data_IF_839829031012
#
_entry.id   IF_839829031012
#
_cell.length_a   1.000
_cell.length_b   1.000
_cell.length_c   1.000
_cell.angle_alpha   90.00
_cell.angle_beta   90.00
_cell.angle_gamma   90.00
#
_symmetry.space_group_name_H-M   'P 1'
#
loop_
_entity.id
_entity.type
_entity.pdbx_description
1 polymer ?
#
# COMPACT_ATOMS: atom_id res chain seq x y z
N UNK A 1 -52.52 106.78 -55.73
CA UNK A 1 -52.46 105.59 -55.27
C UNK A 1 -52.83 104.36 -56.39
N UNK A 2 -51.87 103.31 -56.29
CA UNK A 2 -52.06 102.01 -56.53
C UNK A 2 -51.17 100.89 -57.51
N UNK A 3 -49.79 101.03 -56.96
CA UNK A 3 -49.00 99.47 -56.84
C UNK A 3 -49.54 98.33 -57.31
N UNK A 4 -49.28 97.61 -58.33
CA UNK A 4 -49.55 96.66 -58.64
C UNK A 4 -48.25 95.31 -58.04
N UNK A 5 -48.08 94.94 -56.98
CA UNK A 5 -47.24 94.40 -56.66
C UNK A 5 -47.41 92.98 -57.53
N UNK A 6 -46.61 92.02 -58.00
CA UNK A 6 -46.18 91.04 -58.47
C UNK A 6 -44.92 89.85 -57.86
N UNK A 7 -45.57 89.71 -56.39
CA UNK A 7 -44.46 88.71 -56.07
C UNK A 7 -45.24 87.07 -56.45
N UNK A 8 -43.98 86.52 -57.23
CA UNK A 8 -43.47 85.27 -57.35
C UNK A 8 -42.75 84.45 -56.24
N UNK A 9 -43.54 83.80 -55.68
CA UNK A 9 -43.30 83.06 -54.45
C UNK A 9 -42.91 81.55 -55.11
N UNK A 10 -42.10 80.86 -55.46
CA UNK A 10 -41.16 80.21 -55.64
C UNK A 10 -41.02 79.21 -54.09
N UNK A 11 -42.26 78.17 -53.83
CA UNK A 11 -42.35 77.41 -52.82
C UNK A 11 -42.27 75.92 -53.51
N UNK A 12 -41.28 75.69 -53.47
CA UNK A 12 -40.29 74.19 -53.35
C UNK A 12 -40.61 73.33 -52.05
N UNK A 13 -42.01 72.62 -52.04
CA UNK A 13 -42.32 71.54 -51.47
C UNK A 13 -41.69 70.29 -51.19
N UNK A 14 -41.01 69.38 -50.41
CA UNK A 14 -40.36 68.34 -50.87
C UNK A 14 -40.97 67.23 -49.63
N UNK A 15 -41.74 66.50 -49.90
CA UNK A 15 -42.73 65.80 -49.00
C UNK A 15 -41.86 64.33 -48.58
N UNK A 16 -41.37 64.20 -47.68
CA UNK A 16 -40.20 63.24 -47.82
C UNK A 16 -40.77 61.96 -46.58
N UNK A 17 -41.73 61.49 -47.31
CA UNK A 17 -42.52 60.20 -45.98
C UNK A 17 -42.30 59.01 -45.77
N UNK A 18 -41.01 58.77 -46.65
CA UNK A 18 -40.27 57.30 -45.97
C UNK A 18 -39.67 57.16 -44.59
N UNK A 19 -40.11 56.71 -43.78
CA UNK A 19 -40.09 55.99 -42.75
C UNK A 19 -39.65 54.34 -42.84
N UNK A 20 -38.32 53.84 -43.21
CA UNK A 20 -38.31 52.69 -43.04
C UNK A 20 -38.68 51.80 -41.59
N UNK A 21 -39.14 51.35 -41.98
CA UNK A 21 -39.58 49.94 -40.98
C UNK A 21 -39.30 49.41 -39.95
N UNK A 22 -38.11 49.81 -38.58
CA UNK A 22 -37.42 49.59 -37.64
C UNK A 22 -38.17 48.34 -36.82
N UNK A 23 -37.36 47.12 -37.80
CA UNK A 23 -38.43 46.27 -37.15
C UNK A 23 -36.57 45.53 -36.09
N UNK A 24 -37.30 44.90 -34.67
CA UNK A 24 -36.40 44.38 -34.10
C UNK A 24 -35.85 45.47 -32.85
N UNK A 25 -35.06 45.38 -31.60
CA UNK A 25 -34.62 46.12 -31.16
C UNK A 25 -33.49 47.13 -31.01
N UNK A 26 -33.98 48.58 -32.03
CA UNK A 26 -32.79 48.97 -32.68
C UNK A 26 -32.65 49.74 -31.84
N UNK A 27 -31.80 49.83 -31.37
CA UNK A 27 -31.31 51.09 -30.28
C UNK A 27 -30.55 52.19 -30.37
N UNK A 28 -30.79 52.16 -32.08
CA UNK A 28 -30.03 53.79 -32.61
C UNK A 28 -30.71 54.49 -32.91
N UNK A 29 -30.82 55.57 -33.36
CA UNK A 29 -31.43 57.00 -33.91
C UNK A 29 -32.48 56.63 -35.15
N UNK A 30 -33.48 56.51 -35.38
CA UNK A 30 -34.71 56.20 -36.40
C UNK A 30 -34.78 57.90 -36.76
N UNK A 31 -33.97 58.10 -37.83
CA UNK A 31 -34.49 59.75 -38.70
C UNK A 31 -35.09 59.74 -40.25
N UNK A 32 -36.41 59.93 -39.74
CA UNK A 32 -37.38 60.26 -40.87
C UNK A 32 -37.50 61.72 -42.13
N UNK A 33 -37.29 61.66 -43.04
CA UNK A 33 -38.02 63.30 -43.67
C UNK A 33 -36.76 63.40 -43.67
N UNK A 34 -35.72 63.56 -43.96
CA UNK A 34 -34.67 64.34 -44.62
C UNK A 34 -34.47 64.42 -45.86
N UNK A 35 -34.75 65.56 -46.54
CA UNK A 35 -34.23 65.91 -48.04
C UNK A 35 -32.77 66.42 -48.22
N UNK A 36 -32.36 66.19 -49.18
CA UNK A 36 -31.07 66.90 -49.61
C UNK A 36 -30.19 67.68 -48.59
N UNK A 37 -30.25 66.75 -47.48
CA UNK A 37 -29.09 67.17 -46.27
C UNK A 37 -28.46 66.85 -45.81
N UNK A 38 -27.29 66.77 -45.31
CA UNK A 38 -26.60 66.03 -44.16
C UNK A 38 -26.91 66.15 -42.85
N UNK A 39 -26.88 64.84 -42.52
CA UNK A 39 -27.39 65.08 -40.96
C UNK A 39 -25.85 64.30 -40.03
N UNK A 40 -25.73 64.87 -39.30
CA UNK A 40 -24.71 64.50 -38.29
C UNK A 40 -25.21 64.00 -36.94
N UNK A 41 -25.67 62.61 -36.75
CA UNK A 41 -25.59 61.81 -35.75
C UNK A 41 -24.41 61.30 -35.05
N UNK A 42 -24.33 61.92 -33.76
CA UNK A 42 -22.88 61.54 -32.61
C UNK A 42 -23.55 60.49 -31.72
N UNK A 43 -23.34 59.17 -31.33
CA UNK A 43 -23.98 58.46 -30.36
C UNK A 43 -22.95 57.99 -29.32
N UNK A 44 -23.10 58.51 -27.90
CA UNK A 44 -22.01 58.05 -27.33
C UNK A 44 -22.71 56.83 -26.47
N UNK A 45 -21.37 55.79 -26.16
CA UNK A 45 -21.94 54.61 -25.57
C UNK A 45 -22.11 54.74 -23.53
N UNK A 46 -21.71 56.09 -23.29
CA UNK A 46 -21.70 55.93 -21.71
C UNK A 46 -20.76 55.31 -21.06
N UNK A 47 -19.78 54.78 -21.45
CA UNK A 47 -18.86 53.76 -20.64
C UNK A 47 -19.20 52.49 -20.84
N UNK A 48 -20.27 52.03 -21.82
CA UNK A 48 -20.82 50.62 -21.54
C UNK A 48 -19.86 49.73 -22.21
N UNK A 49 -18.76 49.78 -23.16
CA UNK A 49 -17.34 50.07 -23.53
C UNK A 49 -16.44 49.48 -22.26
N UNK A 50 -16.40 49.93 -21.68
CA UNK A 50 -15.55 50.17 -20.63
C UNK A 50 -16.13 49.09 -19.36
N UNK A 51 -17.05 49.51 -19.07
CA UNK A 51 -17.74 48.12 -18.22
C UNK A 51 -17.63 46.72 -18.93
N UNK A 52 -17.95 46.40 -20.42
CA UNK A 52 -17.89 45.67 -20.83
C UNK A 52 -16.52 44.83 -20.88
N UNK A 53 -15.41 45.30 -21.03
CA UNK A 53 -13.81 45.24 -20.84
C UNK A 53 -13.57 44.83 -19.33
N UNK A 54 -14.21 45.90 -18.14
CA UNK A 54 -13.84 45.57 -17.25
C UNK A 54 -14.89 43.84 -16.52
N UNK A 55 -15.73 43.52 -16.77
CA UNK A 55 -16.46 42.47 -17.08
C UNK A 55 -15.84 41.00 -17.49
N UNK A 56 -15.32 41.93 -18.83
CA UNK A 56 -14.01 41.07 -19.43
C UNK A 56 -12.76 40.47 -18.67
N UNK A 57 -12.27 41.33 -17.72
CA UNK A 57 -11.34 41.35 -16.89
C UNK A 57 -11.28 40.73 -15.73
N UNK A 58 -12.76 40.81 -15.40
CA UNK A 58 -12.88 39.55 -13.78
C UNK A 58 -13.53 38.85 -14.62
N UNK A 59 -13.87 38.07 -15.50
CA UNK A 59 -13.93 36.78 -15.86
C UNK A 59 -12.85 36.07 -16.38
N UNK A 60 -11.93 36.52 -17.29
CA UNK A 60 -10.46 36.08 -17.56
C UNK A 60 -9.47 36.12 -15.86
N UNK A 61 -10.01 37.06 -14.91
CA UNK A 61 -9.64 36.52 -13.90
C UNK A 61 -10.30 35.69 -12.85
N UNK A 62 -11.34 35.50 -12.77
CA UNK A 62 -11.85 34.69 -12.27
C UNK A 62 -12.11 32.89 -12.94
N UNK A 63 -11.10 32.98 -14.36
CA UNK A 63 -11.36 31.88 -15.06
C UNK A 63 -9.89 31.52 -14.75
N UNK A 64 -9.35 32.31 -14.90
CA UNK A 64 -7.43 31.74 -14.34
C UNK A 64 -7.96 31.57 -12.42
N UNK A 65 -8.28 31.94 -11.94
CA UNK A 65 -8.47 31.56 -10.35
C UNK A 65 -8.94 30.02 -10.32
N UNK A 66 -9.98 30.08 -10.83
CA UNK A 66 -10.91 28.27 -11.16
C UNK A 66 -9.74 27.27 -11.84
N UNK A 67 -8.96 28.08 -12.83
CA UNK A 67 -7.99 27.14 -13.45
C UNK A 67 -6.79 25.95 -12.29
N UNK A 68 -6.52 27.81 -11.55
CA UNK A 68 -5.53 27.45 -10.90
C UNK A 68 -5.85 26.27 -9.75
N UNK A 69 -7.17 26.44 -9.04
CA UNK A 69 -7.74 25.25 -8.21
C UNK A 69 -8.19 24.51 -8.59
N UNK A 70 -8.32 24.29 -10.08
CA UNK A 70 -8.33 22.52 -10.34
C UNK A 70 -7.44 22.27 -10.36
N UNK A 71 -5.97 22.74 -10.86
CA UNK A 71 -4.74 22.05 -10.98
C UNK A 71 -4.06 22.05 -9.57
N UNK A 72 -4.07 22.64 -8.51
CA UNK A 72 -4.41 22.32 -6.99
C UNK A 72 -4.93 21.06 -6.66
N UNK A 73 -6.03 21.05 -7.08
CA UNK A 73 -6.90 19.79 -6.68
C UNK A 73 -6.18 18.66 -7.65
N UNK A 74 -6.20 18.50 -8.24
CA UNK A 74 -5.31 17.27 -9.38
C UNK A 74 -4.28 17.14 -9.03
N UNK A 75 -2.83 17.93 -8.39
CA UNK A 75 -1.82 18.02 -7.45
C UNK A 75 -2.26 17.50 -6.41
N UNK A 76 -3.46 17.60 -5.65
CA UNK A 76 -3.64 16.90 -4.02
C UNK A 76 -3.76 15.57 -4.52
N UNK A 77 -4.83 15.89 -5.37
CA UNK A 77 -5.59 14.10 -5.61
C UNK A 77 -4.28 13.04 -5.92
N UNK A 78 -3.36 13.53 -6.79
CA UNK A 78 -2.05 12.80 -7.30
C UNK A 78 -1.57 12.41 -6.16
N UNK A 79 -1.24 13.70 -5.34
CA UNK A 79 -0.12 13.48 -4.15
C UNK A 79 -0.98 11.81 -3.26
N UNK A 80 -2.12 12.35 -3.15
CA UNK A 80 -2.91 11.51 -1.67
C UNK A 80 -2.80 9.83 -2.54
N UNK A 81 -3.10 9.83 -3.90
CA UNK A 81 -2.89 8.72 -4.57
C UNK A 81 -1.31 8.02 -4.66
N UNK A 82 -0.33 8.69 -4.81
CA UNK A 82 0.94 8.04 -4.35
C UNK A 82 1.54 8.06 -2.73
N UNK A 83 1.29 8.90 -2.03
CA UNK A 83 0.93 8.50 -0.36
C UNK A 83 0.22 7.15 -0.02
N UNK A 84 -0.95 7.01 -0.47
CA UNK A 84 -1.68 5.57 -0.54
C UNK A 84 -0.74 4.42 -1.22
N UNK A 85 -0.39 4.76 -2.16
CA UNK A 85 0.77 3.69 -2.70
C UNK A 85 1.49 3.24 -2.07
N UNK A 86 2.45 4.01 -1.69
CA UNK A 86 3.29 3.84 -0.38
C UNK A 86 3.14 3.19 0.67
N UNK A 87 1.89 3.90 1.38
CA UNK A 87 1.25 3.04 2.34
C UNK A 87 1.03 1.78 2.78
N UNK A 88 0.73 1.28 1.03
CA UNK A 88 0.08 0.03 1.06
C UNK A 88 1.57 -0.85 0.19
N UNK A 89 2.24 -0.18 0.10
CA UNK A 89 3.98 -1.10 -0.48
C UNK A 89 4.19 -1.63 0.89
N UNK A 90 4.36 -0.49 1.57
CA UNK A 90 5.36 -0.39 2.70
C UNK A 90 4.58 -1.60 3.65
N UNK A 91 2.95 -1.19 4.43
CA UNK A 91 2.50 -2.51 4.79
C UNK A 91 2.72 -3.76 4.28
N UNK A 92 2.75 -4.04 2.58
CA UNK A 92 2.75 -5.23 2.13
C UNK A 92 3.78 -5.79 2.56
N UNK A 93 5.42 -5.05 2.35
CA UNK A 93 6.42 -5.43 3.13
C UNK A 93 6.59 -5.82 4.31
N UNK A 94 5.90 -5.01 5.37
CA UNK A 94 6.02 -5.69 6.67
C UNK A 94 5.39 -6.87 7.09
N UNK A 95 4.14 -6.83 6.14
CA UNK A 95 3.42 -8.51 6.58
C UNK A 95 4.30 -8.80 6.23
N UNK A 96 5.01 -9.20 4.95
CA UNK A 96 5.79 -9.85 4.14
C UNK A 96 7.10 -10.71 4.88
N UNK A 97 7.79 -9.10 5.87
CA UNK A 97 8.97 -9.81 6.71
C UNK A 97 8.32 -10.32 7.87
N UNK A 98 7.19 -9.67 8.79
CA UNK A 98 6.25 -10.61 9.84
C UNK A 98 6.47 -12.26 9.35
N UNK A 99 5.88 -12.22 8.30
CA UNK A 99 5.79 -13.56 7.76
C UNK A 99 6.58 -14.37 7.50
N UNK A 100 7.61 -13.61 6.99
CA UNK A 100 9.13 -14.88 7.26
C UNK A 100 9.83 -14.50 8.42
N UNK A 101 9.84 -14.16 9.42
CA UNK A 101 10.06 -14.06 10.71
C UNK A 101 9.34 -14.87 11.34
N UNK A 102 7.94 -15.12 11.58
CA UNK A 102 7.43 -16.73 11.98
C UNK A 102 7.64 -17.59 11.55
N UNK A 103 8.01 -17.41 10.02
CA UNK A 103 7.83 -18.95 9.11
C UNK A 103 9.61 -19.40 9.66
N UNK A 104 10.23 -18.17 9.70
CA UNK A 104 11.72 -18.43 10.79
C UNK A 104 11.73 -19.32 11.82
N UNK A 105 11.09 -18.52 12.66
CA UNK A 105 11.12 -18.56 14.02
C UNK A 105 10.50 -20.29 14.42
N UNK A 106 9.19 -20.30 13.92
CA UNK A 106 8.43 -21.94 13.74
C UNK A 106 9.77 -22.96 13.18
N UNK A 107 10.51 -22.82 12.05
CA UNK A 107 11.55 -23.50 11.03
C UNK A 107 12.34 -23.54 12.32
N UNK A 108 12.99 -22.31 13.33
CA UNK A 108 14.22 -22.56 14.20
C UNK A 108 13.46 -23.79 15.53
N UNK A 109 12.58 -23.65 16.16
CA UNK A 109 11.92 -24.60 16.99
C UNK A 109 11.68 -25.71 16.35
N UNK A 110 11.14 -26.06 15.36
CA UNK A 110 10.87 -27.84 14.45
C UNK A 110 12.28 -28.18 14.46
N UNK A 111 13.92 -27.23 13.67
CA UNK A 111 15.01 -28.23 13.82
C UNK A 111 15.33 -28.67 15.67
N UNK A 112 15.39 -27.38 16.11
CA UNK A 112 15.58 -27.18 17.37
C UNK A 112 15.15 -28.58 18.14
N UNK A 113 13.73 -28.82 18.11
CA UNK A 113 12.64 -30.04 18.43
C UNK A 113 13.48 -31.04 17.94
N UNK A 114 13.55 -31.29 16.34
CA UNK A 114 14.06 -32.22 15.75
C UNK A 114 15.73 -32.94 16.52
N UNK A 115 16.43 -31.79 16.60
CA UNK A 115 17.79 -32.28 17.18
C UNK A 115 17.81 -32.63 18.64
N UNK A 116 16.56 -32.56 19.14
CA UNK A 116 16.49 -32.95 20.72
C UNK A 116 15.85 -34.19 20.87
N UNK A 117 15.14 -34.15 19.98
CA UNK A 117 14.70 -35.63 19.70
C UNK A 117 15.71 -36.82 19.45
N UNK A 118 16.57 -36.31 17.97
CA UNK A 118 17.83 -37.13 17.79
C UNK A 118 18.65 -37.37 19.22
N UNK A 119 19.14 -36.29 19.77
CA UNK A 119 19.97 -36.53 20.62
C UNK A 119 19.15 -37.51 21.50
N UNK A 120 18.31 -37.19 21.86
CA UNK A 120 17.48 -37.98 23.11
C UNK A 120 17.40 -39.58 22.47
N UNK A 121 17.16 -40.19 21.10
CA UNK A 121 17.13 -41.20 20.78
C UNK A 121 18.50 -41.64 20.05
N UNK A 122 20.38 -40.81 20.42
CA UNK A 122 21.03 -41.56 20.17
C UNK A 122 21.40 -41.53 21.87
N UNK A 123 21.42 -41.07 22.58
CA UNK A 123 21.66 -41.29 24.05
C UNK A 123 20.33 -42.53 24.58
N UNK A 124 19.42 -42.88 24.35
CA UNK A 124 18.93 -44.00 24.84
C UNK A 124 19.56 -45.17 23.28
N UNK A 125 20.06 -45.32 22.55
CA UNK A 125 20.06 -46.04 22.06
C UNK A 125 21.26 -46.42 22.44
N UNK A 126 22.52 -45.40 22.65
CA UNK A 126 23.68 -45.77 23.48
C UNK A 126 23.61 -46.63 24.84
N UNK A 127 22.53 -46.28 25.84
CA UNK A 127 22.40 -47.21 26.48
C UNK A 127 21.53 -48.79 26.35
N UNK A 128 20.78 -48.68 25.58
CA UNK A 128 20.42 -49.69 25.10
C UNK A 128 22.10 -50.42 24.42
N UNK A 129 22.39 -50.21 23.89
CA UNK A 129 23.59 -50.97 23.18
C UNK A 129 24.70 -51.19 23.89
N UNK A 130 24.71 -50.27 25.53
CA UNK A 130 25.61 -50.67 26.47
C UNK A 130 24.76 -51.98 27.35
N UNK A 131 23.59 -51.46 27.52
CA UNK A 131 22.90 -53.10 28.28
C UNK A 131 23.01 -54.05 27.48
N UNK A 132 23.25 -54.50 26.26
CA UNK A 132 23.20 -55.61 25.29
C UNK A 132 24.29 -56.07 25.37
N UNK A 133 25.40 -54.72 25.34
CA UNK A 133 27.20 -55.39 25.80
C UNK A 133 27.53 -55.93 26.74
N UNK A 134 26.97 -55.38 27.64
CA UNK A 134 27.13 -55.92 29.48
C UNK A 134 26.32 -57.22 29.49
N UNK A 135 25.27 -57.41 29.00
CA UNK A 135 24.32 -58.71 29.01
C UNK A 135 25.35 -59.42 27.72
N UNK A 136 26.22 -59.25 27.18
CA UNK A 136 27.00 -60.03 26.07
C UNK A 136 27.59 -60.30 26.77
N UNK A 137 28.56 -59.43 27.44
CA UNK A 137 30.21 -59.68 28.62
C UNK A 137 29.61 -60.71 29.08
N UNK A 138 28.54 -60.70 30.05
CA UNK A 138 28.00 -61.86 31.39
C UNK A 138 27.59 -63.01 30.48
N UNK A 139 27.18 -63.09 29.15
CA UNK A 139 27.02 -64.27 28.71
C UNK A 139 28.28 -64.59 28.29
N UNK A 140 29.43 -63.83 27.71
CA UNK A 140 30.65 -64.53 27.44
C UNK A 140 31.28 -64.95 28.77
N UNK A 141 31.64 -64.22 29.71
CA UNK A 141 32.05 -64.69 30.77
C UNK A 141 31.29 -65.88 31.96
N UNK A 142 30.24 -65.93 31.13
CA UNK A 142 29.11 -67.42 31.75
C UNK A 142 28.99 -67.19 32.96
N UNK A 143 29.06 -66.32 33.68
CA UNK A 143 29.15 -66.72 35.04
C UNK A 143 30.17 -67.22 35.88
N UNK A 144 31.49 -67.44 35.48
CA UNK A 144 31.98 -68.78 35.52
C UNK A 144 33.43 -67.97 36.39
N UNK A 145 33.45 -67.01 36.69
CA UNK A 145 34.54 -66.28 37.44
C UNK A 145 33.72 -66.45 39.01
N UNK A 146 32.77 -66.31 39.73
CA UNK A 146 31.96 -66.35 40.72
C UNK A 146 32.02 -67.80 40.78
N UNK A 147 31.41 -68.31 40.06
CA UNK A 147 31.19 -70.09 40.24
C UNK A 147 32.38 -71.09 40.56
N UNK A 148 33.64 -70.58 39.54
CA UNK A 148 34.59 -71.00 39.91
C UNK A 148 35.68 -70.33 40.82
N UNK A 149 35.63 -69.88 41.82
CA UNK A 149 36.22 -69.22 42.62
C UNK A 149 35.26 -70.12 43.96
N UNK A 150 34.57 -70.28 44.15
CA UNK A 150 33.26 -71.20 45.28
C UNK A 150 33.13 -72.37 44.88
N UNK A 151 33.56 -73.03 43.94
CA UNK A 151 34.03 -74.08 43.48
C UNK A 151 35.39 -74.39 43.61
N UNK A 152 36.44 -74.05 43.52
CA UNK A 152 38.12 -74.10 43.67
C UNK A 152 37.97 -73.78 45.45
N UNK A 153 36.53 -73.20 46.49
CA UNK A 153 37.50 -73.05 47.78
C UNK A 153 36.25 -74.61 48.44
N UNK A 154 35.39 -74.69 48.03
CA UNK A 154 34.81 -76.32 47.92
C UNK A 154 35.54 -77.09 47.96
N UNK A 155 35.96 -77.35 46.75
CA UNK A 155 37.16 -78.17 46.52
C UNK A 155 38.06 -78.47 47.62
N UNK A 156 39.04 -77.39 48.43
CA UNK A 156 39.73 -77.05 49.20
C UNK A 156 39.23 -77.78 51.15
N UNK A 157 38.06 -77.14 50.88
CA UNK A 157 37.57 -77.73 52.19
C UNK A 157 36.96 -79.07 52.64
N UNK A 158 36.48 -80.00 51.10
CA UNK A 158 36.53 -81.45 51.06
C UNK A 158 37.95 -82.12 51.00
N UNK A 159 38.74 -81.56 50.30
CA UNK A 159 40.04 -82.50 50.09
C UNK A 159 40.62 -82.12 51.95
N UNK A 160 40.29 -81.19 52.96
CA UNK A 160 41.14 -81.01 53.95
C UNK A 160 40.34 -82.01 54.86
N UNK A 161 39.13 -81.90 54.62
CA UNK A 161 38.00 -83.11 55.48
C UNK A 161 38.52 -84.24 55.27
N UNK A 162 38.92 -84.86 54.54
CA UNK A 162 38.90 -86.18 53.66
C UNK A 162 40.33 -86.71 54.00
N UNK A 163 41.26 -85.46 54.08
CA UNK A 163 42.38 -85.58 54.38
C UNK A 163 42.42 -85.63 56.03
N UNK A 164 41.79 -84.96 56.99
CA UNK A 164 42.13 -85.26 58.39
C UNK A 164 41.10 -86.14 58.54
N UNK A 165 40.44 -87.04 57.88
CA UNK A 165 39.38 -88.09 57.96
C UNK A 165 40.42 -89.78 57.76
N UNK A 166 41.15 -89.00 56.93
CA UNK A 166 42.25 -90.31 56.85
C UNK A 166 43.53 -90.39 57.47
N UNK A 167 43.98 -89.87 58.32
CA UNK A 167 44.64 -89.46 59.32
C UNK A 167 43.71 -89.76 61.06
N UNK A 168 42.70 -89.48 60.79
CA UNK A 168 42.35 -89.70 62.23
C UNK A 168 41.61 -91.63 61.82
N UNK A 169 41.32 -91.69 60.36
CA UNK A 169 40.72 -93.52 60.86
C UNK A 169 42.73 -94.43 60.55
N UNK A 170 43.85 -93.65 60.00
CA UNK A 170 45.06 -94.41 60.46
C UNK A 170 45.31 -94.34 61.82
N UNK A 171 44.78 -93.18 62.84
CA UNK A 171 45.25 -93.35 64.38
C UNK A 171 44.15 -93.66 64.85
N UNK A 172 43.46 -95.01 64.58
CA UNK A 172 42.87 -96.22 65.08
C UNK A 172 43.75 -97.04 64.67
#
# INVERSE_FOLDING_TARGET
>A
MGGKSSSSNQTQTTNVSGQNAISGDNLGTAISGINNSTLNVTATDYGSVNKALDLGGELVEQTGRMFNDALKYAGGVNKDSLDFASEVNQGSLDFAENALEDMSSSNSENLQMLAGLAGNQAAQNTQSLSAMMDLAKFKQDNGASENKQQQIILMVIIAVVLGAVAIMAMKR
#
